data_IF_488389084970
#
_entry.id   IF_488389084970
#
_cell.length_a   1.000
_cell.length_b   1.000
_cell.length_c   1.000
_cell.angle_alpha   90.00
_cell.angle_beta   90.00
_cell.angle_gamma   90.00
#
_symmetry.space_group_name_H-M   'P 1'
#
loop_
_entity.id
_entity.type
_entity.pdbx_description
1 polymer ?
#
# COMPACT_ATOMS: atom_id res chain seq x y z
N UNK A 1 -1.93 9.45 -14.09
CA UNK A 1 -1.52 10.32 -13.51
C UNK A 1 0.33 9.98 -13.36
N UNK A 2 1.12 11.06 -13.45
CA UNK A 2 2.56 11.40 -13.12
C UNK A 2 2.62 11.09 -11.55
N UNK A 3 4.33 11.10 -11.24
CA UNK A 3 4.64 11.11 -10.21
C UNK A 3 4.99 12.55 -9.90
N UNK A 4 4.66 12.54 -8.00
CA UNK A 4 5.07 14.33 -7.82
C UNK A 4 6.70 13.81 -6.04
N UNK A 5 6.72 15.02 -5.96
CA UNK A 5 7.89 15.22 -5.26
C UNK A 5 7.49 15.31 -3.86
N UNK A 6 8.40 14.32 -2.97
CA UNK A 6 8.29 14.65 -1.42
C UNK A 6 8.69 14.24 -0.49
N UNK A 7 8.86 14.12 0.55
CA UNK A 7 10.15 13.88 1.72
C UNK A 7 9.05 13.29 2.71
N UNK A 8 9.62 12.32 3.52
CA UNK A 8 8.55 11.97 4.63
C UNK A 8 9.95 10.81 5.50
N UNK A 9 9.54 11.60 7.11
CA UNK A 9 10.62 10.85 7.67
C UNK A 9 9.42 9.85 8.84
N UNK A 10 10.37 8.96 9.70
CA UNK A 10 9.30 8.13 10.00
C UNK A 10 10.54 7.81 11.07
N UNK A 11 10.06 7.69 12.43
CA UNK A 11 10.92 7.00 13.74
C UNK A 11 10.69 5.89 14.30
N UNK A 12 11.14 4.74 14.62
CA UNK A 12 10.69 3.40 15.09
C UNK A 12 11.18 3.36 16.35
N UNK A 13 11.27 3.21 17.46
CA UNK A 13 11.44 2.44 18.60
C UNK A 13 11.01 1.31 19.42
N UNK A 14 11.74 1.15 20.03
CA UNK A 14 11.87 -0.38 21.23
C UNK A 14 9.51 0.34 21.79
N UNK A 15 8.94 -0.78 21.34
CA UNK A 15 7.99 -1.00 21.85
C UNK A 15 7.94 -0.88 23.28
N UNK A 16 7.32 0.01 23.90
CA UNK A 16 6.78 -0.14 25.49
C UNK A 16 5.38 -0.66 25.93
N UNK A 17 4.60 -1.09 24.84
CA UNK A 17 2.94 -2.07 25.31
C UNK A 17 3.45 -2.47 24.16
N UNK A 18 2.34 -3.58 24.57
CA UNK A 18 1.62 -4.48 23.39
C UNK A 18 0.88 -3.87 22.01
N UNK A 19 0.06 -3.13 22.89
CA UNK A 19 -0.56 -2.29 21.82
C UNK A 19 0.20 -1.52 20.97
N UNK A 20 1.64 -1.18 21.34
CA UNK A 20 2.71 -0.97 19.54
C UNK A 20 3.11 -1.76 19.02
N UNK A 21 2.71 -2.36 17.89
CA UNK A 21 3.00 -3.28 17.31
C UNK A 21 3.23 -3.14 15.68
N UNK A 22 3.92 -3.55 14.86
CA UNK A 22 4.25 -4.37 13.56
C UNK A 22 3.87 -5.30 13.56
N UNK A 23 2.45 -6.22 13.48
CA UNK A 23 2.17 -7.37 13.63
C UNK A 23 3.33 -8.85 12.55
N UNK A 24 3.29 -7.79 11.29
CA UNK A 24 3.71 -8.48 10.36
C UNK A 24 4.17 -7.80 9.10
N UNK A 25 5.25 -8.21 8.55
CA UNK A 25 5.28 -7.44 6.87
C UNK A 25 5.90 -8.28 5.89
N UNK A 26 5.61 -8.11 4.83
CA UNK A 26 6.02 -9.35 4.08
C UNK A 26 6.04 -8.86 2.29
N UNK A 27 6.83 -8.84 1.44
CA UNK A 27 7.07 -8.12 -0.05
C UNK A 27 7.45 -9.47 -0.49
N UNK A 28 6.99 -9.35 -1.87
CA UNK A 28 6.97 -10.15 -2.78
C UNK A 28 7.58 -9.48 -4.39
N UNK A 29 8.67 -9.66 -4.62
CA UNK A 29 9.14 -9.29 -6.32
C UNK A 29 8.19 -9.97 -6.88
N UNK A 30 7.39 -9.92 -8.41
CA UNK A 30 6.95 -10.33 -9.45
C UNK A 30 8.14 -9.78 -10.47
N UNK A 31 9.05 -10.73 -10.88
CA UNK A 31 10.28 -10.13 -11.70
C UNK A 31 9.89 -10.43 -13.12
N UNK A 32 8.65 -11.10 -13.42
CA UNK A 32 8.25 -11.65 -14.93
C UNK A 32 7.74 -10.65 -14.96
N UNK A 33 7.36 -9.36 -14.29
CA UNK A 33 6.38 -8.45 -14.78
C UNK A 33 7.64 -6.92 -14.82
N UNK A 34 8.59 -7.17 -15.14
CA UNK A 34 9.53 -5.89 -14.04
C UNK A 34 9.74 -5.15 -16.02
N UNK A 35 9.54 -5.43 -16.57
CA UNK A 35 9.56 -4.84 -18.18
C UNK A 35 8.38 -4.08 -18.00
N UNK A 36 7.23 -4.10 -17.31
CA UNK A 36 6.46 -3.22 -17.43
C UNK A 36 6.45 -1.62 -17.07
N UNK A 37 7.35 -1.93 -16.74
CA UNK A 37 8.55 0.02 -16.18
C UNK A 37 9.66 -0.30 -15.89
N UNK A 38 10.18 0.38 -16.88
CA UNK A 38 11.44 0.93 -16.83
C UNK A 38 12.35 2.09 -16.50
N UNK A 39 13.21 2.08 -15.70
CA UNK A 39 13.81 3.35 -15.49
C UNK A 39 15.32 3.31 -16.49
N UNK A 40 15.25 4.25 -18.06
CA UNK A 40 16.06 4.12 -18.52
C UNK A 40 16.50 5.39 -19.37
N UNK A 41 17.60 5.51 -19.86
CA UNK A 41 17.71 7.01 -20.69
C UNK A 41 16.05 7.33 -21.50
N UNK A 42 16.22 8.96 -21.38
CA UNK A 42 15.10 9.57 -22.01
C UNK A 42 15.08 9.53 -23.26
N UNK A 43 14.50 8.77 -24.16
CA UNK A 43 14.47 9.46 -26.05
C UNK A 43 13.92 10.92 -26.16
N UNK A 44 13.64 11.84 -24.98
CA UNK A 44 13.58 13.24 -25.16
C UNK A 44 14.25 14.04 -24.28
N UNK A 45 14.84 13.68 -23.79
CA UNK A 45 15.37 14.43 -22.48
C UNK A 45 16.63 14.06 -22.31
N UNK A 46 17.94 14.97 -21.95
CA UNK A 46 19.16 14.42 -21.07
C UNK A 46 18.52 14.12 -19.81
N UNK A 47 18.57 12.96 -19.58
CA UNK A 47 18.13 12.33 -17.81
C UNK A 47 17.62 10.64 -18.43
N UNK A 48 16.89 10.18 -17.47
CA UNK A 48 16.07 9.17 -16.84
C UNK A 48 14.74 9.34 -17.10
N UNK A 49 14.14 8.34 -17.91
CA UNK A 49 12.27 8.18 -17.74
C UNK A 49 11.82 7.24 -17.37
N UNK A 50 11.11 6.66 -17.00
CA UNK A 50 10.42 5.89 -16.42
C UNK A 50 9.20 5.32 -17.39
N UNK A 51 9.25 4.47 -18.49
CA UNK A 51 9.02 3.80 -19.11
C UNK A 51 7.90 2.78 -19.23
N UNK A 52 6.25 3.43 -18.90
CA UNK A 52 5.52 2.27 -17.88
C UNK A 52 4.38 2.03 -19.17
N UNK A 53 4.39 0.31 -18.95
CA UNK A 53 2.69 0.44 -19.66
C UNK A 53 1.53 0.07 -18.91
N UNK A 54 0.93 1.15 -18.01
CA UNK A 54 0.27 1.52 -17.15
C UNK A 54 -1.24 0.50 -17.37
N UNK A 55 -1.49 0.15 -18.51
CA UNK A 55 -2.70 -0.66 -18.68
C UNK A 55 -2.58 -2.02 -18.34
N UNK A 56 -1.41 -2.88 -18.40
CA UNK A 56 -0.65 -3.89 -17.99
C UNK A 56 -0.89 -4.27 -16.91
N UNK A 57 0.36 -3.16 -16.07
CA UNK A 57 0.39 -3.62 -14.87
C UNK A 57 -1.17 -3.59 -13.78
N UNK A 58 -1.87 -2.72 -14.27
CA UNK A 58 -3.46 -2.53 -13.43
C UNK A 58 -4.24 -3.73 -13.63
N UNK A 59 -3.80 -4.47 -14.96
CA UNK A 59 -4.76 -5.93 -15.16
C UNK A 59 -5.35 -6.21 -13.58
N UNK A 60 -6.61 -7.08 -13.91
CA UNK A 60 -7.29 -7.75 -12.58
C UNK A 60 -6.01 -8.59 -11.80
N UNK A 61 -5.66 -9.17 -12.74
CA UNK A 61 -4.63 -10.68 -12.24
C UNK A 61 -3.46 -10.23 -11.56
N UNK A 62 -2.99 -9.03 -11.87
CA UNK A 62 -1.72 -8.49 -11.49
C UNK A 62 -2.44 -7.99 -10.21
N UNK A 63 -3.53 -6.63 -10.20
CA UNK A 63 -4.13 -6.32 -8.70
C UNK A 63 -4.10 -7.70 -7.66
N UNK A 64 -4.61 -8.75 -8.13
CA UNK A 64 -4.71 -9.86 -7.38
C UNK A 64 -3.41 -10.77 -6.80
N UNK A 65 -2.26 -10.27 -7.21
CA UNK A 65 -1.11 -10.72 -7.11
C UNK A 65 -0.80 -10.76 -4.74
N UNK A 66 -1.42 -9.03 -5.01
CA UNK A 66 -1.09 -9.03 -3.43
C UNK A 66 -2.09 -10.30 -2.56
N UNK A 67 -3.67 -9.87 -2.36
CA UNK A 67 -4.27 -10.83 -2.03
C UNK A 67 -4.21 -12.02 -1.74
N UNK A 68 -3.67 -12.74 -3.24
CA UNK A 68 -3.26 -14.25 -2.84
C UNK A 68 -1.99 -14.87 -2.01
N UNK A 69 -0.88 -13.13 -2.20
CA UNK A 69 0.33 -13.98 -1.36
C UNK A 69 -0.64 -13.64 0.04
N UNK A 70 -0.68 -12.76 0.61
CA UNK A 70 -1.59 -12.91 1.65
C UNK A 70 -2.31 -13.97 2.13
N UNK A 71 -3.52 -14.06 1.82
CA UNK A 71 -3.94 -15.54 1.80
C UNK A 71 -3.11 -16.61 2.07
N UNK A 72 -2.19 -16.78 1.35
CA UNK A 72 -0.92 -17.82 1.27
C UNK A 72 -0.20 -17.63 2.36
N UNK A 73 0.28 -16.17 2.98
CA UNK A 73 0.81 -15.95 3.82
C UNK A 73 -0.72 -16.45 5.22
N UNK A 74 -1.66 -16.16 5.30
CA UNK A 74 -2.77 -16.58 6.32
C UNK A 74 -3.13 -18.21 6.56
N UNK A 75 -2.56 -18.90 5.17
CA UNK A 75 -2.62 -20.48 5.57
C UNK A 75 -1.63 -21.02 5.77
N UNK A 76 -0.56 -20.25 5.93
CA UNK A 76 0.49 -20.86 7.03
C UNK A 76 1.39 -20.41 8.19
N UNK A 77 0.40 -19.39 8.67
CA UNK A 77 0.26 -18.99 9.96
C UNK A 77 -1.05 -18.55 10.64
N UNK A 78 -1.96 -19.06 10.02
CA UNK A 78 -3.41 -18.77 10.58
C UNK A 78 -3.71 -17.64 9.84
N UNK A 79 -5.19 -17.92 10.81
CA UNK A 79 -6.02 -16.36 10.83
C UNK A 79 -6.70 -15.96 9.02
N UNK A 80 -7.49 -14.91 8.73
CA UNK A 80 -7.67 -14.52 7.72
C UNK A 80 -7.89 -13.17 7.57
N UNK A 81 -8.27 -12.62 6.30
CA UNK A 81 -8.69 -10.84 6.20
C UNK A 81 -9.68 -10.11 7.43
N UNK A 82 -10.39 -11.47 8.10
CA UNK A 82 -11.92 -10.90 9.16
C UNK A 82 -11.32 -11.05 10.48
N UNK A 83 -10.59 -11.97 10.57
CA UNK A 83 -9.83 -12.41 11.73
C UNK A 83 -9.06 -11.01 12.67
N UNK A 84 -8.20 -10.39 11.68
CA UNK A 84 -7.46 -9.10 11.75
C UNK A 84 -8.16 -8.09 12.53
N UNK A 85 -9.03 -8.07 11.92
CA UNK A 85 -10.00 -6.86 12.46
C UNK A 85 -9.74 -5.87 12.12
N UNK A 86 -8.68 -5.19 10.76
CA UNK A 86 -8.46 -3.73 10.41
C UNK A 86 -9.49 -2.72 10.59
N UNK A 87 -9.11 -1.56 11.14
CA UNK A 87 -10.07 -0.45 11.18
C UNK A 87 -9.61 0.10 9.78
N UNK A 88 -8.43 0.48 8.98
CA UNK A 88 -8.32 0.87 7.77
C UNK A 88 -7.40 0.50 7.03
N UNK A 89 -7.82 0.27 5.42
CA UNK A 89 -6.24 -0.11 4.71
C UNK A 89 -6.20 1.03 3.31
N UNK A 90 -4.75 0.82 3.98
CA UNK A 90 -4.11 1.82 2.92
C UNK A 90 -3.11 1.62 1.86
N UNK A 91 -3.74 1.60 0.65
CA UNK A 91 -3.00 1.07 -0.99
C UNK A 91 -2.45 2.46 -1.26
N UNK A 92 -1.16 1.84 -1.74
CA UNK A 92 -0.15 2.69 -2.58
C UNK A 92 -1.21 3.89 -3.04
N UNK A 93 -0.67 4.85 -3.29
CA UNK A 93 -1.72 6.47 -3.80
C UNK A 93 -0.96 6.45 -5.78
N UNK A 94 -1.65 5.02 -6.19
CA UNK A 94 -1.71 5.69 -7.71
C UNK A 94 -2.45 6.40 -8.28
N UNK A 95 -3.54 6.33 -7.85
CA UNK A 95 -4.82 6.79 -8.44
C UNK A 95 -6.30 6.59 -7.89
N UNK A 96 -7.25 7.13 -7.94
CA UNK A 96 -8.43 6.67 -7.23
C UNK A 96 -9.11 5.54 -7.96
N UNK A 97 -8.96 5.69 -8.78
CA UNK A 97 -9.42 4.39 -9.95
C UNK A 97 -8.55 3.41 -9.35
N UNK A 98 -7.27 3.15 -9.07
CA UNK A 98 -6.50 1.94 -9.03
C UNK A 98 -6.92 1.45 -7.91
N UNK A 99 -6.83 2.77 -6.69
CA UNK A 99 -7.40 2.65 -4.95
C UNK A 99 -8.32 1.69 -4.93
N UNK A 100 -9.72 2.00 -5.85
CA UNK A 100 -10.75 1.52 -6.11
C UNK A 100 -10.68 -0.12 -6.50
N UNK A 101 -10.34 -0.28 -7.27
CA UNK A 101 -9.61 -1.27 -7.95
C UNK A 101 -9.01 -2.42 -6.63
N UNK A 102 -8.24 -1.77 -6.51
CA UNK A 102 -7.15 -2.55 -5.43
C UNK A 102 -8.36 -3.57 -3.94
N UNK A 103 -9.00 -2.59 -3.47
CA UNK A 103 -9.85 -2.76 -2.59
C UNK A 103 -11.05 -3.48 -3.29
N UNK A 104 -11.35 -3.60 -4.53
CA UNK A 104 -12.48 -4.13 -5.29
C UNK A 104 -12.22 -5.81 -5.37
N UNK A 105 -11.02 -5.90 -5.92
CA UNK A 105 -9.94 -7.09 -6.13
C UNK A 105 -9.64 -8.04 -5.23
N UNK A 106 -9.45 -6.91 -4.04
CA UNK A 106 -8.82 -7.85 -2.81
C UNK A 106 -10.29 -8.36 -1.96
N UNK A 107 -11.23 -7.78 -2.14
CA UNK A 107 -12.27 -8.33 -1.33
C UNK A 107 -12.87 -9.86 -2.41
N UNK A 108 -12.76 -9.53 -3.68
CA UNK A 108 -13.01 -10.95 -4.31
C UNK A 108 -12.36 -12.11 -4.05
N UNK A 109 -10.74 -11.24 -3.86
CA UNK A 109 -9.70 -13.05 -3.62
C UNK A 109 -10.14 -13.27 -2.08
N UNK A 110 -10.74 -12.45 -1.33
CA UNK A 110 -10.15 -12.66 0.27
C UNK A 110 -11.78 -13.15 0.35
N UNK A 111 -12.81 -13.49 -0.84
CA UNK A 111 -14.30 -13.54 -0.37
C UNK A 111 -14.73 -12.63 1.30
N UNK A 112 -14.33 -11.91 1.30
CA UNK A 112 -14.33 -11.01 2.42
C UNK A 112 -14.40 -9.62 2.68
N UNK A 113 -15.33 -9.16 3.69
CA UNK A 113 -15.55 -7.40 3.44
C UNK A 113 -14.07 -6.98 3.79
N UNK A 114 -13.51 -5.98 2.66
CA UNK A 114 -12.36 -5.37 3.33
C UNK A 114 -13.17 -3.96 4.32
N UNK A 115 -12.36 -3.07 5.26
CA UNK A 115 -12.68 -2.30 5.34
C UNK A 115 -13.18 -0.89 5.23
N UNK A 116 -14.12 -0.46 5.04
CA UNK A 116 -15.04 0.67 4.30
C UNK A 116 -14.06 2.05 4.02
N UNK A 117 -13.50 2.25 5.11
CA UNK A 117 -12.04 3.12 5.63
C UNK A 117 -11.05 2.62 4.86
N UNK A 118 -10.92 3.00 3.42
CA UNK A 118 -9.56 3.06 2.44
C UNK A 118 -9.05 4.81 2.89
N UNK A 119 -8.23 4.64 3.57
CA UNK A 119 -6.96 5.71 3.76
C UNK A 119 -6.68 5.90 1.94
N UNK A 120 -6.44 7.46 1.82
CA UNK A 120 -6.12 8.10 0.47
C UNK A 120 -6.22 9.93 0.62
N UNK A 121 -4.82 9.73 0.19
CA UNK A 121 -4.24 11.23 -0.35
C UNK A 121 -4.59 11.98 -2.04
N UNK A 122 -4.75 10.81 -2.50
CA UNK A 122 -3.98 10.60 -4.10
C UNK A 122 -4.81 12.10 -4.53
N UNK A 123 -6.14 12.68 -4.22
CA UNK A 123 -6.88 13.45 -5.08
C UNK A 123 -5.93 15.00 -4.91
N UNK A 124 -5.52 15.10 -3.15
CA UNK A 124 -4.89 16.76 -3.45
C UNK A 124 -3.29 16.36 -3.11
N UNK A 125 -2.94 15.45 -2.67
CA UNK A 125 -0.85 14.97 -3.18
C UNK A 125 -0.35 14.44 -4.32
N UNK A 126 -1.64 13.67 -5.08
CA UNK A 126 -0.89 13.13 -6.05
C UNK A 126 -0.54 12.06 -5.69
N UNK A 127 0.20 11.23 -6.49
CA UNK A 127 1.08 10.09 -6.09
C UNK A 127 2.90 10.55 -6.07
N UNK A 128 3.32 10.28 -4.48
CA UNK A 128 4.73 10.63 -4.48
C UNK A 128 5.34 9.56 -4.27
N UNK A 129 5.25 7.91 -5.22
CA UNK A 129 6.24 7.33 -5.04
C UNK A 129 6.02 6.64 -3.79
N UNK A 130 7.61 6.45 -3.31
CA UNK A 130 7.94 5.54 -2.15
C UNK A 130 7.32 6.48 -0.66
N UNK A 131 7.42 7.65 -0.72
CA UNK A 131 6.59 8.49 0.88
C UNK A 131 5.44 8.73 0.90
N UNK A 132 4.16 8.01 -0.55
CA UNK A 132 2.79 8.14 -0.17
C UNK A 132 2.10 7.43 0.55
N UNK A 133 2.58 6.59 1.47
CA UNK A 133 2.05 5.66 2.53
C UNK A 133 2.44 6.59 3.56
N UNK A 134 3.47 7.24 3.85
CA UNK A 134 3.67 7.77 4.97
C UNK A 134 3.22 9.05 5.34
N UNK A 135 2.73 10.03 4.50
CA UNK A 135 2.26 11.24 4.04
C UNK A 135 1.12 10.77 4.55
N UNK A 136 0.33 10.01 3.20
CA UNK A 136 -1.23 9.68 3.86
C UNK A 136 -1.62 9.21 5.44
N UNK A 137 -0.76 8.52 5.41
CA UNK A 137 -1.03 7.88 6.84
C UNK A 137 -0.77 9.22 7.97
N UNK A 138 -0.04 10.47 7.47
CA UNK A 138 0.02 11.39 8.45
C UNK A 138 -1.25 12.36 8.41
N UNK A 139 -1.47 12.47 7.07
CA UNK A 139 -3.01 13.07 7.03
C UNK A 139 -4.24 12.82 7.82
N UNK A 140 -4.29 11.42 7.72
CA UNK A 140 -5.42 11.18 7.84
C UNK A 140 -5.13 10.82 9.44
N UNK A 141 -4.19 10.55 10.00
CA UNK A 141 -3.71 10.91 11.71
C UNK A 141 -4.45 12.58 12.03
N UNK A 142 -3.43 13.26 11.15
CA UNK A 142 -3.65 15.17 11.65
C UNK A 142 -5.48 15.06 11.48
N UNK A 143 -6.43 14.81 10.55
CA UNK A 143 -7.38 14.58 10.37
C UNK A 143 -8.50 14.02 11.18
N UNK A 144 -8.11 13.40 12.30
CA UNK A 144 -8.37 12.38 13.18
C UNK A 144 -9.33 11.08 12.45
N UNK A 145 -8.95 10.47 11.02
CA UNK A 145 -9.57 10.00 10.43
C UNK A 145 -9.25 8.73 11.25
N UNK A 146 -7.69 8.15 11.52
CA UNK A 146 -7.00 7.38 11.79
C UNK A 146 -6.69 7.61 13.24
N UNK A 147 -6.97 6.66 14.58
CA UNK A 147 -7.14 7.21 15.87
C UNK A 147 -5.90 6.33 16.48
N UNK A 148 -5.81 6.57 17.66
CA UNK A 148 -4.51 5.47 18.60
C UNK A 148 -5.31 4.63 18.68
N UNK A 149 -4.86 3.28 18.62
CA UNK A 149 -5.25 2.02 18.56
C UNK A 149 -5.82 1.26 17.52
N UNK A 150 -5.88 2.03 16.25
CA UNK A 150 -6.36 1.84 15.25
C UNK A 150 -5.42 0.70 14.56
N UNK A 151 -5.97 -0.14 13.69
CA UNK A 151 -5.11 -1.41 12.98
C UNK A 151 -5.46 -1.05 11.56
N UNK A 152 -4.31 -0.86 10.95
CA UNK A 152 -4.16 -0.50 9.65
C UNK A 152 -3.45 -1.25 8.91
N UNK A 153 -4.20 -1.96 7.59
CA UNK A 153 -3.60 -2.69 6.75
C UNK A 153 -2.90 -1.82 5.61
N UNK A 154 -1.55 -2.08 5.52
CA UNK A 154 -0.67 -1.22 4.36
C UNK A 154 -0.54 -2.36 3.25
N UNK A 155 -0.91 -1.82 1.84
CA UNK A 155 -0.73 -2.46 0.94
C UNK A 155 0.64 -2.05 0.16
N UNK A 156 1.33 -1.64 0.32
CA UNK A 156 2.42 -1.29 -0.85
C UNK A 156 2.36 -2.14 -2.33
N UNK A 157 2.64 -1.07 -2.94
CA UNK A 157 2.82 -1.43 -4.17
C UNK A 157 3.56 -0.49 -5.16
N UNK A 158 4.89 -1.15 -6.39
CA UNK A 158 5.65 -0.73 -6.83
C UNK A 158 5.71 -1.16 -8.55
N UNK A 159 6.20 -0.14 -8.76
CA UNK A 159 6.77 -0.04 -10.90
C UNK A 159 7.47 -1.36 -10.78
N UNK A 160 7.37 -2.35 -10.98
CA UNK A 160 8.28 -3.52 -11.30
C UNK A 160 7.47 -4.46 -11.27
N UNK A 161 6.69 -4.29 -10.40
CA UNK A 161 5.32 -5.45 -9.83
C UNK A 161 5.76 -6.23 -8.60
N UNK A 162 5.94 -4.93 -7.57
CA UNK A 162 6.56 -5.17 -6.42
C UNK A 162 4.90 -5.26 -5.61
N UNK A 163 4.91 -6.25 -4.86
CA UNK A 163 3.73 -5.87 -3.37
C UNK A 163 3.93 -6.41 -2.87
N UNK A 164 2.55 -6.46 -1.71
CA UNK A 164 2.90 -6.62 -0.13
C UNK A 164 1.90 -6.53 0.72
N UNK A 165 2.28 -6.52 2.20
CA UNK A 165 0.99 -6.07 3.25
C UNK A 165 2.24 -6.16 4.64
N UNK A 166 1.76 -5.06 5.06
CA UNK A 166 2.31 -4.52 6.33
C UNK A 166 1.23 -4.14 7.68
N UNK A 167 0.97 -5.21 8.30
CA UNK A 167 0.13 -5.18 9.35
C UNK A 167 0.53 -4.23 10.45
N UNK A 168 -0.55 -3.17 10.94
CA UNK A 168 0.70 -2.12 12.47
C UNK A 168 -0.84 -1.89 13.11
N UNK A 169 -0.35 -1.43 14.34
CA UNK A 169 -1.30 -0.84 15.22
C UNK A 169 -0.65 0.77 15.59
N UNK A 170 -1.78 1.71 15.26
CA UNK A 170 -1.04 2.65 15.57
C UNK A 170 -1.40 3.20 16.59
N UNK A 171 0.06 3.48 17.53
CA UNK A 171 -0.03 3.65 19.10
C UNK A 171 0.12 4.95 19.42
N UNK A 172 1.22 5.31 19.23
CA UNK A 172 1.36 6.55 19.82
C UNK A 172 1.58 8.02 17.76
N UNK A 173 0.51 9.22 17.83
CA UNK A 173 0.49 9.79 16.82
C UNK A 173 1.44 11.10 16.69
N UNK A 174 2.31 11.42 17.41
CA UNK A 174 3.26 12.34 17.41
C UNK A 174 2.98 13.65 16.66
N UNK A 175 1.58 13.94 16.47
CA UNK A 175 1.12 14.83 15.75
C UNK A 175 0.45 16.02 16.87
#
# INVERSE_FOLDING_TARGET
MTVGDSAAAVILDQSTSDADCIHYYELMSCADYARLCLGMPSDKTQGVALYTVNAEMHKKDRIQLWPRFQMAYYKEHGGNVESEKFDHILHHQVGTRAIHNFSKYGAEVFEAKLPESTLSAVEYLGNTATTAHFITLYENIKSGKVKKGDKVLIVPAASGVITGFLSVTISNLGV
#
